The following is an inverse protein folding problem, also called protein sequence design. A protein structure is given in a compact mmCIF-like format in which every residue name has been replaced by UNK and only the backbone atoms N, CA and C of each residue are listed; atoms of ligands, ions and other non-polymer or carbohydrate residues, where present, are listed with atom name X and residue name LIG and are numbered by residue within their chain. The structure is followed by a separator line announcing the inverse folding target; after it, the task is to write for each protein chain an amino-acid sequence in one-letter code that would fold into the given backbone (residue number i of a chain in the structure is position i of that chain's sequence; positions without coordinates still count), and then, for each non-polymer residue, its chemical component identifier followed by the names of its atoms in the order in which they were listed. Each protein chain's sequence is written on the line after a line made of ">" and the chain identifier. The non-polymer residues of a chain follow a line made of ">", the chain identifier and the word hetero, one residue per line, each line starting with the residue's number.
data_IF_316240692922
#
_entry.id   IF_316240692922
#
_cell.length_a   1.000
_cell.length_b   1.000
_cell.length_c   1.000
_cell.angle_alpha   90.00
_cell.angle_beta   90.00
_cell.angle_gamma   90.00
#
_symmetry.space_group_name_H-M   'P 1'
#
loop_
_entity.id
_entity.type
_entity.pdbx_description
1 polymer ?
#
# COMPACT_ATOMS: atom_id res chain seq x y z
N UNK A 1 -1.73 -13.98 -18.51
CA UNK A 1 -2.49 -13.53 -17.01
C UNK A 1 -1.98 -13.36 -16.08
N UNK A 2 -1.21 -13.98 -15.28
CA UNK A 2 -0.44 -13.14 -13.72
C UNK A 2 0.29 -12.30 -14.20
N UNK A 3 1.60 -12.49 -15.79
CA UNK A 3 1.79 -10.91 -15.99
C UNK A 3 1.21 -9.67 -15.80
N UNK A 4 -0.13 -9.99 -16.68
CA UNK A 4 -1.18 -8.72 -16.56
C UNK A 4 -1.40 -8.23 -15.30
N UNK A 5 -2.25 -9.54 -14.20
CA UNK A 5 -2.84 -9.12 -12.80
C UNK A 5 -1.46 -8.17 -12.19
N UNK A 6 -0.55 -8.69 -12.42
CA UNK A 6 0.49 -7.77 -11.30
C UNK A 6 1.05 -6.77 -12.02
N UNK A 7 1.14 -6.27 -13.45
CA UNK A 7 0.89 -5.24 -13.71
C UNK A 7 -0.42 -4.08 -13.71
N UNK A 8 -1.38 -4.69 -13.77
CA UNK A 8 -2.71 -4.01 -13.54
C UNK A 8 -2.88 -3.99 -12.14
N UNK A 9 -2.20 -4.54 -11.21
CA UNK A 9 -2.64 -4.77 -9.82
C UNK A 9 -3.87 -5.31 -9.26
N UNK A 10 -4.33 -6.30 -9.99
CA UNK A 10 -5.80 -6.58 -10.22
C UNK A 10 -6.03 -7.35 -9.12
N UNK A 11 -4.52 -8.50 -8.93
CA UNK A 11 -4.57 -9.72 -7.66
C UNK A 11 -5.40 -10.59 -8.17
N UNK A 12 -5.98 -11.10 -9.47
CA UNK A 12 -6.94 -12.80 -9.86
C UNK A 12 -5.25 -13.27 -9.97
N UNK A 13 -5.61 -14.82 -9.93
CA UNK A 13 -4.76 -15.37 -9.99
C UNK A 13 -5.46 -17.02 -11.07
N UNK A 14 -4.45 -16.95 -11.46
CA UNK A 14 -5.37 -18.32 -12.64
C UNK A 14 -4.65 -19.75 -11.52
N UNK A 15 -3.77 -19.46 -11.55
CA UNK A 15 -3.05 -20.67 -10.53
C UNK A 15 -2.11 -19.95 -9.23
N UNK A 16 -2.08 -20.80 -8.19
CA UNK A 16 -1.25 -20.56 -7.22
C UNK A 16 -0.06 -19.88 -7.19
N UNK A 17 0.44 -19.09 -6.99
CA UNK A 17 1.66 -18.30 -7.19
C UNK A 17 3.16 -19.05 -6.32
N UNK A 18 2.78 -19.52 -5.42
CA UNK A 18 3.28 -20.16 -4.18
C UNK A 18 4.30 -21.58 -4.97
N UNK A 19 3.26 -22.06 -5.31
CA UNK A 19 3.14 -23.40 -5.71
C UNK A 19 3.90 -23.60 -7.05
N UNK A 20 3.19 -22.91 -8.10
CA UNK A 20 3.43 -23.02 -9.55
C UNK A 20 4.43 -22.34 -10.50
N UNK A 21 4.99 -20.90 -9.04
CA UNK A 21 6.26 -20.51 -9.79
C UNK A 21 7.69 -20.56 -9.13
N UNK A 22 8.72 -20.61 -10.10
CA UNK A 22 10.00 -20.44 -9.66
C UNK A 22 10.19 -19.12 -8.97
N UNK A 23 11.16 -19.56 -8.04
CA UNK A 23 11.75 -18.32 -7.67
C UNK A 23 12.00 -17.11 -8.16
N UNK A 24 12.58 -17.27 -9.79
CA UNK A 24 13.09 -15.89 -10.52
C UNK A 24 11.88 -15.62 -11.21
N UNK A 25 10.16 -16.82 -11.24
CA UNK A 25 9.33 -16.23 -11.81
C UNK A 25 8.71 -15.33 -10.26
N UNK A 26 8.80 -15.69 -9.31
CA UNK A 26 8.02 -14.75 -8.14
C UNK A 26 9.09 -13.54 -8.37
N UNK A 27 10.59 -13.81 -8.43
CA UNK A 27 11.11 -12.14 -8.59
C UNK A 27 10.40 -11.38 -9.69
N UNK A 28 10.37 -12.08 -10.80
CA UNK A 28 10.01 -11.30 -12.07
C UNK A 28 8.14 -10.68 -11.71
N UNK A 29 7.23 -11.44 -11.07
CA UNK A 29 6.37 -10.88 -10.87
C UNK A 29 6.35 -9.56 -10.01
N UNK A 30 7.23 -9.95 -8.44
CA UNK A 30 7.46 -8.60 -7.84
C UNK A 30 7.79 -7.26 -8.21
N UNK A 31 8.67 -7.56 -9.41
CA UNK A 31 9.34 -6.64 -10.40
C UNK A 31 7.97 -5.62 -11.24
N UNK A 32 7.06 -6.81 -11.49
CA UNK A 32 5.84 -6.07 -12.26
C UNK A 32 4.70 -5.38 -11.40
N UNK A 33 4.43 -6.29 -10.82
CA UNK A 33 3.93 -5.28 -9.45
C UNK A 33 4.22 -4.01 -9.15
N UNK A 34 5.59 -4.01 -8.96
CA UNK A 34 6.34 -2.28 -8.04
C UNK A 34 6.30 -1.92 -9.23
N UNK A 35 6.90 -2.06 -10.64
CA UNK A 35 5.74 -0.91 -11.88
C UNK A 35 4.50 -0.43 -11.55
N UNK A 36 3.56 -2.00 -12.11
CA UNK A 36 2.13 -1.47 -12.09
C UNK A 36 1.79 -0.51 -10.72
N UNK A 37 2.26 -0.67 -9.54
CA UNK A 37 1.84 -0.02 -8.39
C UNK A 37 2.38 1.01 -8.31
N UNK A 38 3.42 1.55 -8.80
CA UNK A 38 4.33 3.24 -9.15
C UNK A 38 3.24 3.99 -10.03
N UNK A 39 2.98 3.01 -11.37
CA UNK A 39 2.42 3.45 -12.34
C UNK A 39 3.22 4.02 -13.49
N UNK A 40 2.65 3.27 -14.03
CA UNK A 40 3.39 3.84 -15.88
C UNK A 40 4.40 5.32 -15.95
N UNK A 41 3.78 6.36 -15.15
CA UNK A 41 4.61 7.40 -15.20
C UNK A 41 5.63 7.94 -14.22
N UNK A 42 4.96 7.32 -13.56
CA UNK A 42 6.42 7.33 -12.44
C UNK A 42 7.71 6.45 -12.84
N UNK A 43 7.24 5.16 -12.78
CA UNK A 43 7.88 4.07 -13.44
C UNK A 43 8.95 4.82 -14.87
N UNK A 44 7.99 5.17 -16.40
CA UNK A 44 8.37 5.90 -17.23
C UNK A 44 9.51 6.98 -16.84
N UNK A 45 9.70 8.11 -15.87
CA UNK A 45 10.16 9.14 -15.66
C UNK A 45 11.76 8.76 -14.68
N UNK A 46 11.29 8.04 -13.83
CA UNK A 46 12.21 7.16 -13.10
C UNK A 46 13.11 6.29 -13.82
N UNK A 47 12.95 5.84 -15.07
CA UNK A 47 13.83 5.37 -15.84
C UNK A 47 14.54 6.42 -17.14
N UNK A 48 14.02 7.37 -17.55
CA UNK A 48 14.68 8.46 -17.74
C UNK A 48 15.73 9.07 -16.99
N UNK A 49 15.57 9.58 -15.81
CA UNK A 49 16.20 9.65 -15.15
C UNK A 49 17.31 8.86 -14.24
N UNK A 50 17.34 7.85 -14.42
CA UNK A 50 18.63 6.32 -14.34
C UNK A 50 19.26 6.72 -15.52
N UNK A 51 19.00 6.64 -16.72
CA UNK A 51 19.39 7.18 -18.00
C UNK A 51 19.96 8.39 -18.46
N UNK A 52 19.90 9.27 -17.40
CA UNK A 52 20.52 10.62 -17.17
C UNK A 52 19.76 11.50 -18.28
N UNK A 53 18.85 10.58 -18.70
CA UNK A 53 18.42 11.71 -20.06
C UNK A 53 17.09 12.82 -19.39
N UNK A 54 16.62 13.88 -19.98
CA UNK A 54 16.35 15.10 -19.62
C UNK A 54 14.76 14.83 -19.61
N UNK A 55 13.86 15.13 -19.02
CA UNK A 55 12.39 14.65 -19.47
C UNK A 55 11.93 16.05 -20.07
N UNK A 56 11.24 15.45 -21.19
CA UNK A 56 10.59 16.36 -21.93
C UNK A 56 10.03 17.26 -21.24
N UNK A 57 9.47 18.42 -22.30
CA UNK A 57 8.28 19.25 -21.52
C UNK A 57 6.93 18.64 -21.67
N UNK A 58 6.74 18.25 -22.30
CA UNK A 58 5.29 17.01 -22.46
C UNK A 58 5.29 16.24 -21.32
N UNK A 59 6.44 15.40 -21.10
CA UNK A 59 6.20 14.69 -20.16
C UNK A 59 6.27 14.95 -18.59
N UNK A 60 6.95 16.06 -18.77
CA UNK A 60 6.70 17.31 -17.26
C UNK A 60 5.71 17.44 -17.13
N UNK A 61 4.98 18.07 -18.30
CA UNK A 61 3.10 18.05 -17.98
C UNK A 61 2.27 17.10 -17.62
N UNK A 62 2.57 16.09 -18.54
CA UNK A 62 1.79 14.15 -17.85
C UNK A 62 2.08 14.45 -16.74
N UNK A 63 3.29 14.44 -15.96
CA UNK A 63 3.57 14.12 -14.51
C UNK A 63 2.55 14.73 -13.59
N UNK A 64 2.67 16.30 -14.13
CA UNK A 64 1.45 17.42 -13.58
C UNK A 64 0.48 17.54 -13.34
N UNK A 65 -0.35 16.69 -14.36
CA UNK A 65 -1.58 16.37 -14.88
C UNK A 65 -2.28 14.96 -13.48
N UNK A 66 -1.17 14.27 -13.68
CA UNK A 66 -1.44 13.02 -13.17
C UNK A 66 -1.18 12.95 -11.51
N UNK A 67 -0.49 13.84 -11.17
CA UNK A 67 -0.15 13.85 -9.93
C UNK A 67 -1.07 14.69 -9.01
N UNK A 68 -1.94 15.49 -9.74
CA UNK A 68 -2.43 16.87 -9.57
C UNK A 68 -1.58 18.33 -9.21
N UNK A 69 0.26 18.47 -9.90
CA UNK A 69 0.70 19.58 -9.12
C UNK A 69 0.66 20.89 -10.15
N UNK A 70 0.09 22.06 -9.21
CA UNK A 70 0.31 23.28 -9.86
C UNK A 70 1.82 23.68 -10.47
N UNK A 71 2.86 23.33 -10.36
CA UNK A 71 4.17 23.90 -10.96
C UNK A 71 5.11 22.77 -11.83
N UNK A 72 5.36 22.69 -12.53
CA UNK A 72 5.96 22.07 -12.99
C UNK A 72 7.43 21.90 -12.74
N UNK A 73 7.87 23.27 -11.93
CA UNK A 73 9.35 23.03 -11.70
C UNK A 73 9.22 21.88 -9.96
N UNK A 74 10.46 21.54 -10.09
CA UNK A 74 10.68 20.46 -9.02
C UNK A 74 10.38 19.03 -9.26
N UNK A 75 9.71 18.62 -10.27
CA UNK A 75 9.11 17.28 -10.63
C UNK A 75 10.09 16.33 -10.49
N UNK A 76 10.87 16.71 -10.95
CA UNK A 76 12.51 15.18 -11.15
C UNK A 76 12.71 15.38 -9.19
N UNK A 77 12.68 16.43 -8.54
CA UNK A 77 12.80 15.94 -7.13
C UNK A 77 11.67 15.84 -6.80
N UNK A 78 10.60 15.50 -7.07
CA UNK A 78 9.09 15.17 -6.38
C UNK A 78 8.91 13.39 -7.03
N UNK A 79 9.60 13.23 -8.27
CA UNK A 79 9.58 11.77 -8.39
C UNK A 79 10.44 10.69 -7.50
N UNK A 80 12.16 11.71 -7.08
CA UNK A 80 12.91 11.11 -6.36
C UNK A 80 12.42 11.24 -5.00
N UNK A 81 11.91 11.79 -4.65
CA UNK A 81 10.71 11.83 -3.41
C UNK A 81 9.99 10.70 -3.10
N UNK A 82 9.20 10.63 -3.96
CA UNK A 82 8.11 9.64 -4.41
C UNK A 82 8.42 8.07 -4.31
N UNK A 83 9.70 8.05 -5.38
CA UNK A 83 10.31 6.38 -5.39
C UNK A 83 11.21 6.36 -3.60
N UNK A 84 11.47 6.85 -3.05
CA UNK A 84 12.19 7.04 -1.80
C UNK A 84 11.44 6.71 -0.59
N UNK A 85 10.45 7.69 -0.98
CA UNK A 85 8.86 7.30 -0.01
C UNK A 85 8.42 5.98 0.16
N UNK A 86 8.08 5.74 -1.26
CA UNK A 86 7.84 3.98 -1.44
C UNK A 86 8.46 2.91 -1.06
N UNK A 87 10.15 3.05 -1.37
CA UNK A 87 11.08 2.04 -0.99
C UNK A 87 10.92 2.06 0.61
N UNK A 88 10.97 3.15 1.37
CA UNK A 88 11.23 3.29 2.90
C UNK A 88 9.73 2.36 3.37
N UNK A 89 8.66 2.71 3.27
CA UNK A 89 7.75 2.19 3.61
C UNK A 89 7.35 1.01 3.40
N UNK A 90 7.10 0.17 2.15
CA UNK A 90 7.40 -1.05 1.52
C UNK A 90 8.84 -1.79 2.59
N UNK A 91 10.09 -1.24 2.69
CA UNK A 91 11.34 -1.91 3.69
C UNK A 91 10.47 -1.74 5.07
N UNK A 92 9.73 -0.78 5.25
CA UNK A 92 9.36 -1.20 7.10
C UNK A 92 8.38 -1.83 7.13
N UNK A 93 7.14 -2.22 5.62
CA UNK A 93 6.72 -3.46 6.31
C UNK A 93 6.97 -4.77 5.88
N UNK A 94 8.28 -4.41 5.10
CA UNK A 94 8.85 -6.27 4.73
C UNK A 94 9.27 -6.72 6.12
N UNK A 95 10.02 -5.72 7.24
CA UNK A 95 10.52 -5.66 8.67
C UNK A 95 8.85 -6.22 9.43
N UNK A 96 7.88 -5.50 9.18
CA UNK A 96 6.91 -6.28 9.73
C UNK A 96 6.63 -7.32 9.65
N UNK A 97 6.30 -7.89 8.49
CA UNK A 97 5.87 -9.23 8.01
C UNK A 97 7.25 -10.27 8.11
N UNK A 98 8.49 -10.06 8.13
CA UNK A 98 9.37 -10.81 8.20
C UNK A 98 9.38 -11.07 9.97
N UNK A 99 8.71 -10.35 10.79
CA UNK A 99 8.57 -10.73 11.77
C UNK A 99 8.10 -11.91 12.19
N UNK A 100 6.67 -12.10 11.78
CA UNK A 100 6.22 -13.55 11.54
C UNK A 100 6.80 -14.47 10.81
N UNK A 101 6.65 -14.21 9.45
CA UNK A 101 7.06 -15.16 8.84
C UNK A 101 8.43 -16.11 8.95
N UNK A 102 9.38 -14.72 9.76
CA UNK A 102 10.71 -15.73 9.78
C UNK A 102 10.27 -16.98 10.90
N UNK A 103 9.25 -16.87 11.58
CA UNK A 103 9.30 -17.90 12.80
C UNK A 103 8.07 -19.17 11.73
N UNK A 104 7.47 -18.80 10.89
CA UNK A 104 6.99 -20.00 10.39
C UNK A 104 7.49 -20.40 9.42
N UNK A 105 8.22 -20.35 8.63
CA UNK A 105 9.10 -19.91 7.33
C UNK A 105 10.48 -19.97 7.18
N UNK A 106 11.22 -19.88 8.36
CA UNK A 106 12.47 -19.78 8.64
C UNK A 106 12.97 -18.42 7.86
N UNK A 107 13.83 -17.99 8.48
CA UNK A 107 14.83 -16.78 7.99
C UNK A 107 15.12 -16.39 6.68
N UNK A 108 15.33 -17.35 5.39
CA UNK A 108 15.37 -16.94 4.40
C UNK A 108 14.20 -16.85 3.16
N UNK A 109 13.22 -17.78 3.30
CA UNK A 109 11.89 -17.89 2.89
C UNK A 109 11.15 -16.97 4.05
N UNK A 110 11.29 -16.44 4.89
CA UNK A 110 10.18 -15.32 5.77
C UNK A 110 10.51 -14.13 5.37
N UNK A 111 12.03 -13.98 5.24
CA UNK A 111 12.35 -12.22 5.02
C UNK A 111 11.86 -12.09 3.38
N UNK A 112 12.04 -13.44 2.42
CA UNK A 112 11.72 -12.63 0.97
C UNK A 112 10.17 -13.08 1.02
N UNK A 113 9.15 -13.90 1.81
CA UNK A 113 8.03 -13.71 2.01
C UNK A 113 7.31 -12.54 2.48
N UNK A 114 7.79 -11.66 3.47
CA UNK A 114 7.70 -9.82 4.14
C UNK A 114 8.43 -9.29 2.91
N UNK A 115 9.39 -9.12 2.25
CA UNK A 115 9.68 -8.37 0.94
C UNK A 115 8.38 -8.35 -0.06
N UNK A 116 7.90 -9.66 -0.64
CA UNK A 116 7.05 -9.84 -1.72
C UNK A 116 5.25 -9.44 -1.15
N UNK A 117 5.02 -9.45 0.34
CA UNK A 117 4.24 -9.53 0.80
C UNK A 117 4.02 -7.84 1.35
N UNK A 118 5.03 -6.53 1.56
CA UNK A 118 4.95 -5.42 1.79
C UNK A 118 4.92 -4.86 -0.02
N UNK A 119 5.51 -5.38 -0.63
CA UNK A 119 5.33 -4.70 -1.81
C UNK A 119 3.82 -5.12 -2.61
N UNK A 120 3.55 -6.38 -2.80
CA UNK A 120 2.04 -6.48 -3.01
C UNK A 120 0.84 -5.52 -2.25
N UNK A 121 1.48 -6.04 -0.88
CA UNK A 121 -0.17 -4.72 0.01
C UNK A 121 0.23 -3.41 0.07
N UNK A 122 1.40 -2.63 -0.48
CA UNK A 122 1.62 -1.40 -0.88
C UNK A 122 1.04 -1.34 -1.70
N UNK A 123 1.67 -1.62 -3.12
CA UNK A 123 0.76 -1.44 -4.17
C UNK A 123 -0.44 -1.98 -4.69
N UNK A 124 -1.32 -2.72 -3.60
CA UNK A 124 -2.63 -2.71 -3.76
C UNK A 124 -3.05 -4.51 -4.69
N UNK A 125 -1.92 -4.85 -4.84
CA UNK A 125 -1.79 -5.78 -5.70
C UNK A 125 -2.58 -7.28 -5.60
N UNK A 126 -2.58 -7.67 -3.76
CA UNK A 126 -3.35 -8.59 -3.73
C UNK A 126 -2.49 -9.87 -4.24
N UNK A 127 -1.35 -9.84 -4.43
CA UNK A 127 -1.04 -11.26 -4.72
C UNK A 127 -0.17 -11.67 -3.79
N UNK A 128 -0.17 -12.97 -3.26
CA UNK A 128 0.34 -13.70 -2.15
C UNK A 128 1.24 -14.96 -2.75
N UNK A 129 2.21 -15.11 -1.81
CA UNK A 129 3.03 -16.63 -1.69
C UNK A 129 2.42 -17.38 -0.85
N UNK A 130 1.49 -17.73 0.23
CA UNK A 130 1.30 -18.35 1.34
C UNK A 130 0.51 -19.49 0.83
N UNK A 131 -0.24 -19.68 -0.29
CA UNK A 131 -0.95 -20.93 -1.19
C UNK A 131 -2.28 -20.67 -1.49
N UNK A 132 -3.32 -21.54 -1.41
CA UNK A 132 -4.71 -21.66 -1.68
C UNK A 132 -5.31 -20.53 -0.62
N UNK A 133 -4.90 -20.63 0.16
CA UNK A 133 -5.83 -19.99 1.42
C UNK A 133 -5.51 -18.29 1.90
N UNK A 134 -4.59 -18.32 0.67
CA UNK A 134 -3.71 -16.30 1.06
C UNK A 134 -3.57 -16.19 3.07
N UNK A 135 -4.18 -14.77 3.08
CA UNK A 135 -3.82 -14.55 4.90
C UNK A 135 -4.90 -15.07 5.19
N UNK A 136 -5.99 -16.08 4.88
CA UNK A 136 -6.72 -16.71 6.02
C UNK A 136 -5.74 -17.25 7.22
N UNK A 137 -4.91 -18.14 7.45
CA UNK A 137 -4.29 -18.37 8.51
C UNK A 137 -3.85 -16.92 9.51
N UNK A 138 -3.35 -16.22 8.77
CA UNK A 138 -3.05 -14.83 9.42
C UNK A 138 -4.57 -14.33 10.06
N UNK A 139 -5.95 -14.07 10.08
CA UNK A 139 -6.92 -13.93 10.27
C UNK A 139 -6.42 -13.63 11.77
N UNK A 140 -5.86 -13.88 12.64
CA UNK A 140 -6.03 -14.28 14.07
C UNK A 140 -4.65 -13.27 14.62
N UNK A 141 -3.81 -12.82 13.60
CA UNK A 141 -2.68 -12.05 13.97
C UNK A 141 -2.74 -10.77 13.67
N UNK A 142 -2.67 -9.85 14.46
CA UNK A 142 -2.99 -8.47 14.68
C UNK A 142 -1.78 -7.83 13.95
N UNK A 143 -0.64 -8.40 13.81
CA UNK A 143 0.72 -8.03 13.38
C UNK A 143 0.59 -7.92 11.88
N UNK A 144 0.11 -9.01 11.28
CA UNK A 144 0.06 -9.48 9.62
C UNK A 144 -1.29 -8.46 9.12
N UNK A 145 -2.55 -8.01 9.95
CA UNK A 145 -3.05 -7.47 9.82
C UNK A 145 -3.02 -5.87 9.79
N UNK A 146 -2.72 -5.17 10.72
CA UNK A 146 -2.48 -3.92 11.10
C UNK A 146 -1.32 -3.49 9.80
N UNK A 147 -0.23 -4.45 9.67
CA UNK A 147 0.89 -4.40 8.61
C UNK A 147 0.02 -4.44 7.22
N UNK A 148 -0.42 -5.23 7.08
CA UNK A 148 -1.21 -4.82 5.53
C UNK A 148 -2.39 -3.67 5.27
N UNK A 149 -2.99 -3.73 6.67
CA UNK A 149 -4.00 -2.59 6.53
C UNK A 149 -3.63 -0.85 6.23
N UNK A 150 -2.20 -0.58 6.70
CA UNK A 150 -1.35 0.07 7.14
C UNK A 150 -0.73 0.52 5.77
N UNK A 151 -0.16 -0.46 4.71
CA UNK A 151 0.27 -0.32 3.96
C UNK A 151 -0.36 0.02 2.68
N UNK A 152 -1.96 -0.60 2.80
CA UNK A 152 -2.76 -0.32 1.82
C UNK A 152 -3.48 0.88 1.99
N UNK A 153 -3.85 1.71 3.37
CA UNK A 153 -4.28 2.80 3.27
C UNK A 153 -3.15 4.30 3.05
N UNK A 154 -2.12 3.81 3.78
CA UNK A 154 -0.59 4.83 3.14
C UNK A 154 -0.73 4.28 1.95
N UNK A 155 -0.74 3.67 0.91
CA UNK A 155 -0.56 4.05 -0.44
C UNK A 155 -1.35 4.24 -1.25
N UNK A 156 -2.61 4.51 -1.07
CA UNK A 156 -4.35 4.55 -1.39
C UNK A 156 -4.23 5.91 -0.82
N UNK A 157 -3.85 6.64 -0.01
CA UNK A 157 -3.92 8.17 0.32
C UNK A 157 -3.36 9.15 -1.00
N UNK A 158 -2.37 8.64 -2.05
CA UNK A 158 -1.83 9.10 -2.93
C UNK A 158 -0.70 10.19 -1.98
N UNK A 159 0.45 10.02 -3.16
CA UNK A 159 1.83 10.91 -2.44
C UNK A 159 1.68 12.61 -2.67
N UNK A 160 1.06 13.08 -3.40
CA UNK A 160 0.56 14.51 -2.51
C UNK A 160 0.48 15.06 -1.43
N UNK A 161 -0.64 13.62 -0.52
CA UNK A 161 -1.63 13.91 0.39
C UNK A 161 -0.23 13.70 1.71
N UNK A 162 0.90 12.72 0.96
CA UNK A 162 1.55 12.49 2.28
C UNK A 162 2.71 13.26 2.17
N UNK A 163 2.97 14.34 1.13
CA UNK A 163 4.17 15.46 1.01
C UNK A 163 3.13 16.67 2.36
N UNK A 164 1.55 16.67 1.71
CA UNK A 164 1.07 17.81 2.70
C UNK A 164 1.42 17.26 4.32
N UNK A 165 1.06 16.49 4.29
CA UNK A 165 0.77 16.01 5.61
C UNK A 165 2.09 16.05 6.76
N UNK A 166 3.64 15.60 5.63
CA UNK A 166 4.77 15.52 6.10
C UNK A 166 5.49 16.50 6.57
N UNK A 167 5.02 17.61 5.22
CA UNK A 167 5.52 19.41 5.15
C UNK A 167 4.82 20.02 6.32
N UNK A 168 3.46 19.28 6.89
CA UNK A 168 2.93 19.87 8.16
C UNK A 168 3.28 20.03 9.27
N UNK A 169 3.63 18.66 9.51
CA UNK A 169 4.17 17.55 10.28
C UNK A 169 5.98 18.54 10.77
N UNK A 170 6.41 18.59 9.93
CA UNK A 170 7.54 19.30 9.63
C UNK A 170 7.86 20.98 10.35
N UNK A 171 6.89 21.41 9.69
CA UNK A 171 6.44 23.01 10.38
C UNK A 171 6.46 22.79 11.61
N UNK A 172 5.55 22.22 12.05
CA UNK A 172 4.84 21.78 13.15
C UNK A 172 5.73 21.76 14.31
N UNK A 173 6.82 20.70 14.26
CA UNK A 173 8.04 20.05 14.84
C UNK A 173 9.02 21.29 14.75
N UNK A 174 9.49 21.95 14.06
CA UNK A 174 10.27 23.12 14.16
C UNK A 174 9.60 24.24 14.65
N UNK A 175 8.45 24.61 14.53
CA UNK A 175 8.19 25.59 15.84
C UNK A 175 7.90 25.42 17.07
N UNK A 176 8.55 24.36 17.57
CA UNK A 176 8.58 24.29 19.38
C UNK A 176 7.37 24.21 19.97
N UNK A 177 6.68 23.38 19.46
CA UNK A 177 5.43 23.56 19.99
C UNK A 177 4.40 21.89 19.80
N UNK A 178 3.92 21.31 20.98
CA UNK A 178 3.68 20.10 20.95
C UNK A 178 1.80 21.00 20.27
N UNK A 179 1.74 21.29 19.03
CA UNK A 179 0.09 21.67 18.72
C UNK A 179 -1.16 20.39 18.25
N UNK A 180 -2.02 20.85 18.87
CA UNK A 180 -3.16 19.69 19.28
C UNK A 180 -3.19 19.33 17.19
N UNK A 181 -3.76 17.93 17.20
CA UNK A 181 -4.14 17.78 16.06
C UNK A 181 -5.39 18.30 15.53
N UNK A 182 -5.82 18.58 16.06
CA UNK A 182 -6.53 19.97 15.06
C UNK A 182 -5.88 21.04 14.43
N UNK A 183 -5.10 21.66 15.09
CA UNK A 183 -3.87 22.47 14.19
C UNK A 183 -3.61 21.90 13.03
N UNK A 184 -3.49 20.90 12.90
CA UNK A 184 -2.56 19.88 11.93
C UNK A 184 -3.78 19.58 10.16
N UNK A 185 -5.32 19.27 11.24
CA UNK A 185 -5.62 19.59 9.99
C UNK A 185 -6.66 20.58 9.17
N UNK A 186 -6.63 21.56 10.38
CA UNK A 186 -6.82 23.23 9.66
C UNK A 186 -5.97 23.71 8.68
N UNK A 187 -4.51 22.98 8.63
CA UNK A 187 -3.19 23.46 7.40
C UNK A 187 -3.36 22.99 6.64
N UNK A 188 -4.12 21.70 6.30
CA UNK A 188 -3.91 21.16 5.34
C UNK A 188 -4.33 21.84 4.04
N UNK A 189 -4.20 21.30 3.03
CA UNK A 189 -4.83 21.69 1.11
C UNK A 189 -5.87 20.73 1.69
N UNK A 190 -7.32 21.27 1.18
CA UNK A 190 -8.59 21.09 0.58
C UNK A 190 -8.35 19.52 -0.23
N UNK A 191 -7.55 18.98 -0.57
CA UNK A 191 -7.88 17.92 -1.57
C UNK A 191 -7.18 16.43 -0.36
N UNK A 192 -6.75 17.05 0.71
CA UNK A 192 -6.05 16.37 1.57
C UNK A 192 -6.70 16.14 3.04
N UNK A 193 -7.69 17.19 3.12
CA UNK A 193 -8.76 17.28 4.14
C UNK A 193 -9.62 15.97 3.45
N UNK A 194 -10.36 16.37 1.79
CA UNK A 194 -11.73 15.21 1.62
C UNK A 194 -10.97 14.01 1.44
N UNK A 195 -9.82 13.75 1.01
CA UNK A 195 -9.61 12.08 1.02
C UNK A 195 -9.17 12.09 2.62
N UNK A 196 -8.78 12.37 3.31
CA UNK A 196 -8.64 11.83 4.79
C UNK A 196 -10.08 11.28 5.35
N UNK A 197 -10.86 12.74 5.66
CA UNK A 197 -11.91 12.18 5.54
C UNK A 197 -13.08 11.44 4.88
N UNK A 198 -12.77 11.43 3.18
CA UNK A 198 -13.62 10.07 2.78
C UNK A 198 -13.13 8.68 2.76
N UNK A 199 -12.12 8.78 3.32
CA UNK A 199 -10.79 7.26 3.46
C UNK A 199 -11.80 6.68 4.72
N UNK A 200 -11.74 7.46 5.71
CA UNK A 200 -12.39 7.63 7.38
C UNK A 200 -13.72 6.98 7.28
N UNK A 201 -14.30 7.54 6.47
CA UNK A 201 -15.63 7.19 6.15
C UNK A 201 -16.03 6.14 5.56
N UNK A 202 -15.62 5.84 4.80
CA UNK A 202 -16.13 4.85 3.82
C UNK A 202 -15.07 3.38 4.49
N UNK A 203 -13.75 3.33 5.10
CA UNK A 203 -13.08 2.27 5.98
C UNK A 203 -14.15 2.16 7.02
N UNK A 204 -15.26 2.98 7.98
CA UNK A 204 -15.81 3.06 9.29
C UNK A 204 -17.27 2.26 8.77
N UNK A 205 -17.44 2.88 7.42
CA UNK A 205 -18.92 2.26 6.75
C UNK A 205 -18.83 0.88 6.51
N UNK A 206 -17.66 1.10 5.80
CA UNK A 206 -17.65 -0.88 5.60
C UNK A 206 -17.59 -2.01 6.31
N UNK A 207 -16.49 -1.38 7.53
CA UNK A 207 -16.48 -2.27 8.29
C UNK A 207 -17.55 -2.58 9.02
N UNK A 208 -18.43 -1.42 9.65
CA UNK A 208 -19.71 -1.87 9.88
C UNK A 208 -20.81 -2.69 9.00
N UNK A 209 -20.49 -2.31 7.96
CA UNK A 209 -21.29 -3.49 7.07
C UNK A 209 -21.21 -4.99 7.16
N UNK A 210 -19.84 -4.92 6.85
CA UNK A 210 -19.22 -6.88 6.85
C UNK A 210 -19.40 -7.30 8.62
N UNK A 211 -19.24 -6.37 9.56
CA UNK A 211 -19.21 -6.96 10.82
C UNK A 211 -21.20 -7.20 10.92
N UNK A 212 -21.79 -6.06 10.24
CA UNK A 212 -23.42 -6.57 10.64
C UNK A 212 -23.81 -7.34 9.60
N UNK A 213 -23.59 -7.97 8.57
CA UNK A 213 -23.63 -8.39 7.51
C UNK A 213 -23.64 -10.17 7.89
N UNK A 214 -22.35 -10.44 8.00
CA UNK A 214 -21.16 -11.55 8.06
C UNK A 214 -21.22 -11.92 9.48
N UNK A 215 -21.43 -11.59 10.49
CA UNK A 215 -21.69 -11.65 11.64
C UNK A 215 -21.84 -12.86 12.33
N UNK A 216 -23.05 -13.57 11.34
CA UNK A 216 -23.47 -14.64 12.00
C UNK A 216 -23.23 -15.97 10.77
N UNK A 217 -22.77 -15.68 9.84
CA UNK A 217 -22.42 -16.58 8.65
C UNK A 217 -21.49 -17.40 9.10
N UNK A 218 -21.49 -18.65 8.88
CA UNK A 218 -20.69 -19.75 9.15
C UNK A 218 -19.32 -19.85 8.01
N UNK A 219 -19.95 -19.85 7.05
CA UNK A 219 -18.79 -19.84 5.84
C UNK A 219 -17.91 -18.84 5.96
N UNK A 220 -18.27 -17.94 7.04
CA UNK A 220 -17.28 -16.66 6.53
C UNK A 220 -16.73 -16.50 8.31
N UNK A 221 -17.27 -16.17 8.91
CA UNK A 221 -16.77 -15.16 10.44
C UNK A 221 -17.64 -16.09 11.72
N UNK A 222 -18.69 -16.54 11.01
CA UNK A 222 -19.96 -17.05 12.41
C UNK A 222 -18.62 -17.68 13.06
N UNK A 223 -17.64 -18.27 13.18
CA UNK A 223 -16.87 -19.31 14.46
C UNK A 223 -16.03 -18.54 15.01
N UNK A 224 -15.92 -17.10 14.35
CA UNK A 224 -14.59 -16.22 15.04
C UNK A 224 -15.39 -15.78 16.25
N UNK A 225 -13.75 -15.36 17.55
CA UNK A 225 -14.17 -14.39 18.48
C UNK A 225 -14.91 -13.54 17.95
N UNK A 226 -15.49 -12.21 18.90
CA UNK A 226 -15.96 -10.90 18.62
C UNK A 226 -14.98 -9.83 18.19
N UNK A 227 -13.43 -10.23 18.88
CA UNK A 227 -12.55 -9.51 18.14
C UNK A 227 -11.78 -9.70 16.84
N UNK A 228 -11.88 -11.25 16.43
CA UNK A 228 -11.61 -11.24 15.17
C UNK A 228 -12.24 -11.03 14.33
N UNK A 229 -14.10 -11.40 14.62
CA UNK A 229 -15.01 -10.55 13.65
C UNK A 229 -14.33 -9.34 13.11
N UNK A 230 -13.92 -8.60 14.14
CA UNK A 230 -13.85 -7.09 14.47
C UNK A 230 -12.56 -6.56 13.16
N UNK A 231 -12.02 -7.26 13.51
CA UNK A 231 -10.34 -7.25 12.75
C UNK A 231 -10.70 -7.91 11.31
N UNK A 232 -11.09 -8.67 10.73
CA UNK A 232 -11.68 -9.31 9.36
C UNK A 232 -12.18 -8.58 8.73
N UNK A 233 -13.34 -7.97 9.84
CA UNK A 233 -14.68 -6.95 8.84
C UNK A 233 -13.69 -5.43 9.01
N UNK A 234 -12.58 -4.91 9.26
CA UNK A 234 -11.73 -4.15 9.64
C UNK A 234 -11.08 -4.55 8.05
N UNK A 235 -10.31 -5.38 8.00
CA UNK A 235 -9.25 -5.87 6.99
C UNK A 235 -10.51 -6.06 5.41
N UNK A 236 -11.11 -6.47 5.54
CA UNK A 236 -11.87 -6.50 4.30
C UNK A 236 -12.42 -5.32 3.74
N UNK A 237 -12.99 -4.16 4.54
CA UNK A 237 -13.22 -3.03 4.20
C UNK A 237 -12.40 -2.24 3.72
N UNK A 238 -10.75 -2.17 4.48
CA UNK A 238 -10.00 -1.83 3.46
C UNK A 238 -9.14 -2.39 2.35
N UNK A 239 -9.77 -3.89 2.07
CA UNK A 239 -8.91 -4.52 0.95
C UNK A 239 -10.43 -4.46 -0.26
N UNK A 240 -11.01 -3.96 0.06
CA UNK A 240 -11.88 -3.46 -0.75
C UNK A 240 -12.11 -2.35 -1.65
N UNK A 241 -11.15 -0.80 -0.84
CA UNK A 241 -11.26 0.48 -1.13
C UNK A 241 -10.26 0.58 -2.31
#
# INVERSE_FOLDING_TARGET
>A
FTAVTCVCVTGLVTVVPATQFTLIGKGIMLVLIQIGGLGVIACTSAFFLLLRKKISFRGRQMISQSYGLDTMSGMVKFIIRVLKGTFTVEAIGAVFYSIRFVQDYGVVKGVGYGIFHSVSAFCNAGVDLLGSNSLIGYAGSPLINFTTILLIVVSGLGFPVWYDILGNIKKAVRERGTRPLKWLFTRLELQSKVVLVMTGSLILFGTVLFFLLEYSNPATMGEFSVTKKLMASLFQSVTTR
#
